data_IF_858783152518
#
_entry.id   IF_858783152518
#
_cell.length_a   1.000
_cell.length_b   1.000
_cell.length_c   1.000
_cell.angle_alpha   90.00
_cell.angle_beta   90.00
_cell.angle_gamma   90.00
#
_symmetry.space_group_name_H-M   'P 1'
#
loop_
_entity.id
_entity.type
_entity.pdbx_description
1 polymer ?
#
# COMPACT_ATOMS: atom_id res chain seq x y z
N UNK A 1 -10.69 -37.50 74.67
CA UNK A 1 -9.75 -38.14 74.03
C UNK A 1 -10.09 -38.59 72.86
N UNK A 2 -10.05 -37.48 71.95
CA UNK A 2 -8.61 -37.38 70.85
C UNK A 2 -8.86 -38.29 69.74
N UNK A 3 -9.07 -37.79 68.56
CA UNK A 3 -8.11 -37.94 67.37
C UNK A 3 -8.86 -37.08 66.71
N UNK A 4 -8.03 -36.04 65.65
CA UNK A 4 -8.13 -35.25 64.23
C UNK A 4 -7.34 -36.56 63.31
N UNK A 5 -8.20 -36.34 62.34
CA UNK A 5 -6.92 -37.61 61.52
C UNK A 5 -7.47 -36.22 60.33
N UNK A 6 -6.21 -35.63 59.72
CA UNK A 6 -6.81 -34.41 58.67
C UNK A 6 -6.40 -35.23 57.34
N UNK A 7 -7.39 -35.59 56.86
CA UNK A 7 -7.01 -35.83 55.75
C UNK A 7 -6.83 -34.85 54.41
N UNK A 8 -5.93 -34.56 53.74
CA UNK A 8 -4.70 -33.73 53.20
C UNK A 8 -5.06 -34.19 51.82
N UNK A 9 -5.80 -33.29 50.96
CA UNK A 9 -6.69 -33.63 49.94
C UNK A 9 -5.50 -32.68 48.80
N UNK A 10 -4.75 -33.70 48.73
CA UNK A 10 -4.00 -33.00 47.51
C UNK A 10 -4.44 -33.36 46.29
N UNK A 11 -5.05 -31.87 45.91
CA UNK A 11 -5.45 -31.50 44.75
C UNK A 11 -4.05 -31.16 43.63
N UNK A 12 -4.32 -32.29 42.72
CA UNK A 12 -3.56 -32.34 41.74
C UNK A 12 -4.10 -30.83 40.84
N UNK A 13 -3.40 -29.88 40.87
CA UNK A 13 -3.17 -28.97 39.87
C UNK A 13 -2.71 -29.60 38.46
N UNK A 14 -3.67 -30.22 37.78
CA UNK A 14 -3.40 -30.44 36.09
C UNK A 14 -2.51 -29.50 35.82
N UNK A 15 -1.87 -29.06 35.63
CA UNK A 15 -0.96 -27.69 34.90
C UNK A 15 -1.73 -28.01 33.54
N UNK A 16 -2.35 -26.83 33.05
CA UNK A 16 -2.63 -26.05 31.92
C UNK A 16 -1.34 -26.14 31.34
N UNK A 17 -1.93 -27.14 30.14
CA UNK A 17 -0.35 -26.97 28.84
C UNK A 17 -0.56 -25.45 28.44
N UNK A 18 0.68 -24.59 28.27
CA UNK A 18 0.94 -23.64 27.74
C UNK A 18 0.82 -23.80 26.64
N UNK A 19 -0.45 -23.47 25.93
CA UNK A 19 -0.62 -23.12 24.75
C UNK A 19 0.17 -23.04 24.06
N UNK A 20 1.36 -23.43 23.22
CA UNK A 20 2.44 -22.28 22.46
C UNK A 20 2.57 -21.25 21.57
N UNK A 21 2.90 -20.30 22.11
CA UNK A 21 2.57 -19.32 21.49
C UNK A 21 2.75 -19.25 19.94
N UNK A 22 1.54 -18.67 19.32
CA UNK A 22 1.67 -19.03 17.85
C UNK A 22 2.88 -18.15 17.19
N UNK A 23 4.26 -18.63 17.04
CA UNK A 23 5.29 -18.24 16.21
C UNK A 23 4.37 -17.32 14.87
N UNK A 24 4.48 -16.26 15.31
CA UNK A 24 3.82 -15.07 14.29
C UNK A 24 4.94 -15.63 12.98
N UNK A 25 4.15 -16.30 11.92
CA UNK A 25 5.39 -16.17 10.52
C UNK A 25 5.49 -14.53 10.26
N UNK A 26 7.12 -14.51 10.03
CA UNK A 26 7.45 -13.08 9.71
C UNK A 26 6.41 -12.71 8.78
N UNK A 27 6.03 -11.46 9.08
CA UNK A 27 5.21 -10.51 8.30
C UNK A 27 5.95 -10.38 7.08
N UNK A 28 5.68 -10.78 5.85
CA UNK A 28 6.18 -10.58 4.23
C UNK A 28 6.15 -9.33 4.30
N UNK A 29 6.81 -8.68 4.04
CA UNK A 29 7.27 -7.51 3.82
C UNK A 29 7.42 -7.02 2.36
N UNK A 30 6.58 -6.54 1.39
CA UNK A 30 6.75 -6.73 0.16
C UNK A 30 7.19 -4.83 0.02
N UNK A 31 8.37 -4.74 -0.80
CA UNK A 31 8.74 -3.21 -0.72
C UNK A 31 8.95 -2.73 -2.48
N UNK A 32 7.75 -1.83 -2.72
CA UNK A 32 7.31 -1.23 -4.07
C UNK A 32 7.37 -0.17 -4.44
N UNK A 33 7.92 0.95 -4.97
CA UNK A 33 7.80 2.08 -5.02
C UNK A 33 8.15 2.71 -3.92
N UNK A 34 8.97 2.37 -3.16
CA UNK A 34 9.00 2.80 -1.50
C UNK A 34 7.91 2.29 -0.51
N UNK A 35 7.12 1.99 -1.02
CA UNK A 35 5.54 1.38 0.51
C UNK A 35 6.61 0.33 0.44
N UNK A 36 6.07 -0.49 1.77
CA UNK A 36 6.54 -1.31 2.81
C UNK A 36 5.38 -1.34 2.56
N UNK A 37 4.39 -2.72 1.74
CA UNK A 37 3.34 -3.59 2.05
C UNK A 37 3.95 -4.52 3.02
N UNK A 38 2.37 -4.54 4.08
CA UNK A 38 2.39 -5.84 4.59
C UNK A 38 1.09 -6.65 4.49
N UNK A 39 0.99 -7.43 4.60
CA UNK A 39 -0.27 -8.70 4.07
C UNK A 39 -1.55 -7.94 5.99
N UNK A 40 -2.35 -7.39 5.69
CA UNK A 40 -3.56 -7.17 6.61
C UNK A 40 -4.78 -7.89 6.43
N UNK A 41 -5.08 -8.10 7.80
CA UNK A 41 -6.74 -8.66 7.76
C UNK A 41 -7.59 -7.31 7.92
N UNK A 42 -8.28 -6.95 7.55
CA UNK A 42 -9.24 -5.88 7.67
C UNK A 42 -10.64 -6.11 7.69
N UNK A 43 -11.20 -6.37 9.24
CA UNK A 43 -12.76 -6.60 9.37
C UNK A 43 -13.57 -5.33 9.21
N UNK A 44 -13.03 -4.02 8.92
CA UNK A 44 -13.79 -2.81 8.42
C UNK A 44 -14.09 -3.09 6.94
N UNK A 45 -15.36 -2.33 6.32
CA UNK A 45 -15.03 -2.10 4.85
C UNK A 45 -14.39 -1.01 4.56
N UNK A 46 -13.35 -1.22 3.69
CA UNK A 46 -12.22 -0.79 2.97
C UNK A 46 -12.57 -0.48 1.49
N UNK A 47 -12.35 0.32 1.32
CA UNK A 47 -11.96 0.26 -0.56
C UNK A 47 -10.51 0.38 -1.02
N UNK A 48 -9.94 -0.02 -2.09
CA UNK A 48 -8.45 -0.70 -2.03
C UNK A 48 -8.29 1.08 -3.32
N UNK A 49 -7.42 1.42 -2.97
CA UNK A 49 -6.92 2.58 -3.06
C UNK A 49 -6.26 2.60 -4.90
N UNK A 50 -6.39 1.39 -5.15
CA UNK A 50 -5.84 1.70 -6.77
C UNK A 50 -7.06 1.54 -7.57
N UNK A 51 -7.67 0.40 -7.39
CA UNK A 51 -9.37 -0.52 -7.90
C UNK A 51 -10.61 0.23 -7.67
N UNK A 52 -10.23 1.02 -6.52
CA UNK A 52 -11.70 1.47 -6.13
C UNK A 52 -12.64 0.16 -5.53
N UNK A 53 -12.40 -1.15 -5.58
CA UNK A 53 -13.12 -1.85 -5.13
C UNK A 53 -13.02 -2.35 -3.90
N UNK A 54 -13.86 -3.02 -3.52
CA UNK A 54 -14.18 -3.24 -1.50
C UNK A 54 -13.20 -4.42 -1.31
N UNK A 55 -12.56 -4.27 -0.43
CA UNK A 55 -12.21 -4.99 0.49
C UNK A 55 -12.86 -5.78 1.85
N UNK A 56 -13.75 -6.68 1.77
CA UNK A 56 -14.53 -7.38 2.46
C UNK A 56 -14.16 -8.88 3.04
N UNK A 57 -13.95 -8.36 4.25
CA UNK A 57 -13.18 -9.45 5.08
C UNK A 57 -12.33 -10.26 4.34
N UNK A 58 -11.25 -9.67 3.47
CA UNK A 58 -10.32 -9.83 2.75
C UNK A 58 -8.74 -9.88 3.33
N UNK A 59 -8.08 -10.38 3.09
CA UNK A 59 -6.73 -10.07 3.44
C UNK A 59 -6.07 -9.10 2.30
N UNK A 60 -5.65 -7.94 2.45
CA UNK A 60 -5.27 -6.75 1.85
C UNK A 60 -3.46 -6.73 1.73
N UNK A 61 -2.88 -5.65 1.56
CA UNK A 61 -1.86 -4.99 1.74
C UNK A 61 -1.65 -3.63 2.36
N UNK A 62 -1.13 -3.05 2.74
CA UNK A 62 -1.35 -1.73 3.60
C UNK A 62 -0.14 -1.25 3.55
N UNK A 63 0.84 -0.24 3.14
CA UNK A 63 1.95 0.42 3.41
C UNK A 63 1.99 0.27 5.24
N UNK A 64 3.47 0.74 5.79
CA UNK A 64 3.48 1.04 6.98
C UNK A 64 3.69 2.57 7.26
N UNK A 65 3.90 3.17 6.11
CA UNK A 65 4.66 4.76 6.48
C UNK A 65 3.49 5.62 5.80
N UNK A 66 2.39 5.18 5.30
CA UNK A 66 1.75 6.10 4.76
C UNK A 66 -0.04 5.70 5.13
N UNK A 67 -0.30 4.38 5.39
CA UNK A 67 -1.26 3.70 5.33
C UNK A 67 -2.01 3.12 4.24
N UNK A 68 -0.95 3.45 3.07
CA UNK A 68 -1.71 3.17 1.37
C UNK A 68 -2.82 1.68 1.49
N UNK A 69 -3.71 1.70 1.24
CA UNK A 69 -4.16 0.16 1.28
C UNK A 69 -4.98 -0.36 0.03
N UNK A 70 -4.86 -1.39 -0.55
CA UNK A 70 -5.19 -1.91 -1.59
C UNK A 70 -4.86 -3.63 -1.34
N UNK A 71 -5.66 -4.67 -2.57
CA UNK A 71 -5.69 -5.92 -2.42
C UNK A 71 -4.19 -6.18 -2.17
N UNK A 72 -3.95 -7.67 -2.29
CA UNK A 72 -2.97 -8.22 -2.62
C UNK A 72 -2.44 -8.02 -3.77
N UNK A 73 -3.53 -8.37 -5.29
CA UNK A 73 -3.09 -8.70 -6.15
C UNK A 73 -2.40 -6.90 -6.59
N UNK A 74 -2.86 -5.82 -5.98
CA UNK A 74 -2.99 -4.83 -6.77
C UNK A 74 -1.68 -3.69 -5.89
N UNK A 75 -1.16 -4.54 -4.87
CA UNK A 75 0.42 -3.85 -4.21
C UNK A 75 1.40 -4.12 -5.26
N UNK A 76 1.63 -4.81 -5.99
CA UNK A 76 2.57 -4.80 -7.29
C UNK A 76 2.25 -3.94 -8.47
N UNK A 77 0.86 -3.85 -8.73
CA UNK A 77 0.60 -2.69 -9.77
C UNK A 77 1.07 -1.33 -9.10
N UNK A 78 1.02 -0.75 -8.46
CA UNK A 78 1.23 0.68 -7.62
C UNK A 78 2.59 1.13 -8.47
N UNK A 79 2.73 1.69 -8.95
CA UNK A 79 3.89 2.55 -9.48
C UNK A 79 4.04 3.85 -9.06
N UNK A 80 2.72 4.52 -8.21
CA UNK A 80 3.36 5.89 -7.16
C UNK A 80 4.07 5.35 -6.36
N UNK A 81 4.69 6.28 -5.88
CA UNK A 81 5.87 6.41 -4.77
C UNK A 81 5.47 7.00 -3.91
N UNK A 82 6.36 6.14 -2.51
CA UNK A 82 5.55 6.52 -1.40
C UNK A 82 5.92 7.92 -0.78
N UNK A 83 4.85 8.72 -0.91
CA UNK A 83 5.39 10.57 -0.37
C UNK A 83 5.62 10.23 1.00
N UNK A 84 5.40 9.27 1.86
CA UNK A 84 6.09 9.79 3.74
C UNK A 84 7.34 9.57 3.77
N UNK A 85 8.08 9.29 2.21
CA UNK A 85 9.48 8.60 2.31
C UNK A 85 10.23 9.60 1.45
N UNK A 86 9.92 10.81 0.88
CA UNK A 86 10.31 11.66 -0.03
C UNK A 86 11.40 12.50 0.07
N UNK A 87 11.85 12.43 1.27
CA UNK A 87 13.44 13.45 1.68
C UNK A 87 14.85 12.40 1.38
N UNK A 88 14.42 11.13 1.02
CA UNK A 88 16.12 10.50 1.11
C UNK A 88 16.49 9.99 -0.23
N UNK A 89 15.40 10.08 -1.38
CA UNK A 89 16.15 9.43 -2.15
C UNK A 89 16.25 10.28 -3.77
N UNK A 90 17.22 10.69 -3.83
CA UNK A 90 18.51 11.35 -4.76
C UNK A 90 17.67 10.93 -6.29
N UNK A 91 17.34 11.99 -6.93
CA UNK A 91 17.09 11.79 -8.02
C UNK A 91 18.22 10.51 -9.45
N UNK A 92 17.87 9.63 -9.10
CA UNK A 92 18.38 8.73 -10.54
C UNK A 92 17.43 7.58 -10.66
N UNK A 93 17.18 7.82 -11.89
CA UNK A 93 16.03 7.02 -13.05
C UNK A 93 14.52 6.79 -12.52
N UNK A 94 14.09 8.05 -12.26
CA UNK A 94 12.67 8.56 -12.32
C UNK A 94 11.84 8.74 -13.33
N UNK A 95 11.29 7.40 -13.85
CA UNK A 95 9.73 7.91 -14.41
C UNK A 95 9.04 8.65 -14.09
N UNK A 96 9.42 10.33 -14.06
CA UNK A 96 8.22 11.38 -13.77
C UNK A 96 7.43 11.33 -14.58
N UNK A 97 6.26 11.17 -14.32
CA UNK A 97 5.47 12.00 -14.85
C UNK A 97 5.23 13.45 -14.88
N UNK A 98 6.00 14.39 -15.83
CA UNK A 98 5.70 15.77 -15.85
C UNK A 98 4.49 16.51 -15.81
N UNK A 99 3.41 16.26 -15.48
CA UNK A 99 2.23 16.30 -15.88
C UNK A 99 1.67 16.12 -13.92
N UNK A 100 2.03 17.25 -13.41
CA UNK A 100 1.43 17.12 -11.92
C UNK A 100 0.02 18.40 -12.14
N UNK A 101 -1.11 17.61 -11.59
CA UNK A 101 -2.08 18.68 -11.63
C UNK A 101 -2.05 18.82 -9.87
N UNK A 102 -1.87 19.16 -9.27
CA UNK A 102 -2.50 19.64 -7.72
C UNK A 102 -4.27 19.22 -7.72
N UNK A 103 -4.20 18.81 -6.55
CA UNK A 103 -5.72 18.88 -6.43
C UNK A 103 -5.98 19.63 -5.32
N UNK A 104 -7.28 20.45 -5.67
CA UNK A 104 -8.14 21.82 -4.84
C UNK A 104 -8.56 21.31 -3.81
N UNK A 105 -8.20 20.84 -2.52
CA UNK A 105 -9.07 19.87 -1.39
C UNK A 105 -9.27 21.05 -0.40
N UNK A 106 -11.04 21.06 -0.54
CA UNK A 106 -11.86 21.90 0.55
C UNK A 106 -12.02 21.62 1.39
N UNK A 107 -12.58 21.83 2.60
CA UNK A 107 -13.21 21.01 4.27
C UNK A 107 -14.46 20.74 3.67
N UNK A 108 -14.94 19.10 4.29
CA UNK A 108 -15.85 18.97 3.60
C UNK A 108 -16.54 18.21 4.77
N UNK A 109 -18.17 17.74 4.79
CA UNK A 109 -18.48 17.17 5.67
C UNK A 109 -19.32 16.48 5.41
N UNK A 110 -19.15 15.16 5.54
CA UNK A 110 -19.48 13.73 5.25
C UNK A 110 -20.78 13.79 5.71
N UNK A 111 -22.04 13.44 4.42
CA UNK A 111 -23.28 13.36 5.33
C UNK A 111 -23.64 11.97 4.07
N UNK A 112 -22.97 11.02 3.33
CA UNK A 112 -22.90 10.10 2.60
C UNK A 112 -21.71 8.72 2.93
N UNK A 113 -21.90 8.33 2.31
CA UNK A 113 -20.98 6.63 2.12
C UNK A 113 -20.09 7.47 1.42
N UNK A 114 -18.69 7.85 1.66
CA UNK A 114 -17.56 8.84 0.97
C UNK A 114 -16.35 7.75 2.00
N UNK A 115 -15.54 7.58 0.77
CA UNK A 115 -14.15 7.03 1.49
C UNK A 115 -13.13 7.94 0.97
N UNK A 116 -11.72 7.49 1.48
CA UNK A 116 -10.59 8.42 1.67
C UNK A 116 -9.92 7.57 0.38
N UNK A 117 -9.69 8.41 -0.30
CA UNK A 117 -8.78 7.84 -1.67
C UNK A 117 -7.20 7.29 -1.29
N UNK A 118 -6.81 7.51 -0.17
CA UNK A 118 -5.68 7.20 -0.67
C UNK A 118 -5.42 5.86 0.68
N UNK A 119 -6.24 5.95 1.74
CA UNK A 119 -6.05 4.96 2.79
C UNK A 119 -7.08 3.83 2.89
N UNK A 120 -8.13 4.04 1.85
CA UNK A 120 -9.27 3.53 1.60
C UNK A 120 -10.65 3.55 2.58
N UNK A 121 -10.49 3.98 4.01
CA UNK A 121 -11.49 3.92 5.18
C UNK A 121 -12.57 4.70 4.56
N UNK A 122 -13.66 4.71 5.70
CA UNK A 122 -15.05 5.54 5.13
C UNK A 122 -14.36 6.96 6.06
N UNK A 123 -15.17 7.75 5.54
CA UNK A 123 -14.96 9.23 5.83
C UNK A 123 -15.92 9.50 7.15
N UNK A 124 -15.72 9.90 8.57
CA UNK A 124 -16.76 10.00 9.71
C UNK A 124 -17.73 10.69 9.50
N UNK A 125 -19.14 10.55 9.38
CA UNK A 125 -20.17 10.67 9.11
C UNK A 125 -20.26 12.20 9.97
N UNK A 126 -20.80 13.23 9.15
CA UNK A 126 -21.28 14.31 10.03
C UNK A 126 -20.44 15.16 10.51
N UNK A 127 -19.15 14.83 10.43
CA UNK A 127 -18.18 16.00 10.87
C UNK A 127 -17.43 16.54 9.98
N UNK A 128 -16.80 17.66 9.90
CA UNK A 128 -16.27 18.74 9.31
C UNK A 128 -14.79 18.44 8.73
N UNK A 129 -14.03 16.71 9.00
CA UNK A 129 -12.90 16.36 8.88
C UNK A 129 -12.53 16.03 7.64
N UNK A 130 -13.39 15.71 6.83
CA UNK A 130 -13.36 15.47 5.08
C UNK A 130 -12.47 16.91 4.20
N UNK A 131 -12.04 16.18 3.45
CA UNK A 131 -11.02 16.98 2.54
C UNK A 131 -12.09 16.55 0.80
N UNK A 132 -12.43 17.49 0.03
CA UNK A 132 -12.74 17.06 -1.02
C UNK A 132 -12.61 17.88 -2.13
N UNK A 133 -12.24 17.63 -3.38
CA UNK A 133 -11.59 18.07 -4.39
C UNK A 133 -12.56 18.76 -5.24
N UNK A 134 -12.15 20.18 -5.79
CA UNK A 134 -13.65 20.63 -6.12
C UNK A 134 -13.40 20.30 -7.88
N UNK A 135 -12.64 19.83 -8.28
CA UNK A 135 -12.05 19.93 -9.64
C UNK A 135 -12.51 18.24 -10.05
N UNK A 136 -12.31 17.34 -9.13
CA UNK A 136 -12.15 16.36 -9.62
C UNK A 136 -13.10 14.66 -8.64
N UNK A 137 -13.83 15.54 -7.61
CA UNK A 137 -14.90 15.16 -6.84
C UNK A 137 -14.13 13.93 -5.65
N UNK A 138 -12.87 13.78 -5.68
CA UNK A 138 -12.24 12.89 -4.77
C UNK A 138 -12.17 13.14 -3.07
N UNK A 139 -12.41 12.59 -2.31
CA UNK A 139 -12.46 12.53 -0.96
C UNK A 139 -11.52 12.08 -0.71
N UNK A 140 -10.86 12.52 0.58
CA UNK A 140 -9.85 11.96 1.70
C UNK A 140 -10.13 13.08 3.16
N UNK A 141 -8.90 12.00 4.17
CA UNK A 141 -8.89 12.65 5.25
C UNK A 141 -7.73 13.56 5.24
N UNK A 142 -8.17 14.63 6.10
CA UNK A 142 -7.42 15.55 6.45
C UNK A 142 -5.99 15.42 6.67
N UNK A 143 -5.67 14.28 7.21
CA UNK A 143 -4.14 13.75 7.18
C UNK A 143 -3.85 13.19 6.28
N UNK A 144 -4.83 12.54 5.08
CA UNK A 144 -4.26 11.92 3.94
C UNK A 144 -3.87 13.16 2.97
N UNK A 145 -4.26 13.92 3.07
CA UNK A 145 -4.32 15.06 1.72
C UNK A 145 -3.04 15.20 1.41
N UNK A 146 -2.18 15.43 1.94
CA UNK A 146 -0.85 15.30 1.51
C UNK A 146 -0.37 14.36 0.96
N UNK A 147 -1.10 13.24 1.10
CA UNK A 147 -0.10 11.41 0.79
C UNK A 147 -0.89 11.22 -0.75
N UNK A 148 -2.15 12.08 -1.21
CA UNK A 148 -2.86 12.08 -2.36
C UNK A 148 -1.58 12.33 -3.49
N UNK A 149 -1.20 11.92 -4.78
CA UNK A 149 -0.70 12.34 -5.58
C UNK A 149 -0.94 13.27 -6.55
N UNK A 150 -0.40 14.08 -7.20
CA UNK A 150 -1.11 15.49 -8.14
C UNK A 150 -1.52 14.67 -8.95
N UNK A 151 -2.51 14.29 -9.18
CA UNK A 151 -2.92 13.78 -10.69
C UNK A 151 -4.59 13.87 -10.71
N UNK A 152 -4.83 15.23 -10.31
CA UNK A 152 -6.32 16.11 -10.24
C UNK A 152 -7.10 15.60 -12.12
N UNK A 153 -8.19 15.02 -11.76
CA UNK A 153 -9.00 14.92 -12.98
C UNK A 153 -8.78 13.28 -13.61
N UNK A 154 -7.85 12.48 -13.32
CA UNK A 154 -7.51 10.81 -13.35
C UNK A 154 -7.56 10.42 -12.15
N UNK A 155 -8.15 8.71 -12.66
CA UNK A 155 -8.15 8.10 -11.74
C UNK A 155 -6.97 6.89 -11.42
N UNK A 156 -6.49 6.80 -9.88
CA UNK A 156 -5.68 6.11 -9.78
C UNK A 156 -5.35 4.98 -10.74
N UNK A 157 -6.05 4.14 -11.05
CA UNK A 157 -5.87 3.09 -12.12
C UNK A 157 -5.73 3.25 -13.26
N UNK A 158 -5.93 4.61 -14.26
CA UNK A 158 -5.54 5.38 -14.64
C UNK A 158 -4.05 5.89 -14.71
N UNK A 159 -3.82 6.58 -13.38
CA UNK A 159 -2.36 7.23 -13.30
C UNK A 159 -0.95 5.84 -13.45
N UNK A 160 -1.97 4.70 -12.81
CA UNK A 160 -0.94 3.42 -12.82
C UNK A 160 -0.54 3.01 -14.42
N UNK A 161 -2.14 3.03 -14.81
CA UNK A 161 -1.81 2.33 -16.26
C UNK A 161 -0.65 3.78 -17.06
N UNK A 162 -0.77 4.32 -17.18
CA UNK A 162 0.01 5.50 -17.94
C UNK A 162 1.48 5.42 -17.60
N UNK A 163 1.56 5.27 -16.34
CA UNK A 163 3.19 5.31 -15.54
C UNK A 163 4.06 3.92 -16.09
N UNK A 164 2.80 2.90 -15.83
CA UNK A 164 3.44 1.32 -15.88
C UNK A 164 3.33 1.39 -17.62
N UNK A 165 2.88 1.86 -18.92
CA UNK A 165 3.40 2.24 -19.40
C UNK A 165 4.47 3.02 -20.56
N UNK A 166 4.97 3.97 -19.45
CA UNK A 166 6.25 5.14 -19.55
C UNK A 166 7.32 4.18 -19.43
N UNK A 167 6.82 3.53 -18.10
CA UNK A 167 8.27 2.52 -17.80
C UNK A 167 8.81 1.57 -18.75
N UNK A 168 7.59 0.54 -19.32
CA UNK A 168 7.50 -0.36 -20.36
C UNK A 168 8.54 0.25 -21.55
N UNK A 169 7.90 1.42 -22.02
CA UNK A 169 8.30 2.38 -23.53
C UNK A 169 9.90 2.27 -23.16
N UNK A 170 10.73 2.94 -21.67
CA UNK A 170 11.85 3.13 -21.29
C UNK A 170 12.31 2.26 -21.76
N UNK A 171 11.90 1.21 -20.96
CA UNK A 171 12.94 -0.26 -20.62
C UNK A 171 13.01 -1.09 -21.82
N UNK A 172 12.03 -1.02 -23.25
CA UNK A 172 12.41 -1.39 -24.26
C UNK A 172 13.29 -0.40 -25.39
N UNK A 173 13.54 1.11 -25.22
CA UNK A 173 14.09 2.17 -25.75
C UNK A 173 15.72 1.56 -24.69
N UNK A 174 15.55 1.34 -23.80
CA UNK A 174 17.44 0.80 -23.18
C UNK A 174 17.90 -0.44 -24.02
N UNK A 175 16.96 -1.04 -23.89
CA UNK A 175 17.40 -3.00 -24.54
C UNK A 175 17.83 -2.64 -26.18
N UNK A 176 17.25 -1.48 -26.89
CA UNK A 176 17.09 -1.61 -28.40
C UNK A 176 19.26 -0.63 -28.83
N UNK A 177 19.15 -0.27 -27.62
CA UNK A 177 20.41 0.66 -27.81
C UNK A 177 21.58 0.00 -27.46
N UNK A 178 22.23 -1.31 -26.93
CA UNK A 178 23.07 -1.95 -26.66
C UNK A 178 23.41 -2.18 -28.21
N UNK A 179 24.74 -1.83 -28.92
CA UNK A 179 25.61 -1.77 -30.29
C UNK A 179 26.10 -3.51 -30.10
N UNK A 180 25.66 -4.43 -30.84
CA UNK A 180 25.76 -5.89 -31.07
C UNK A 180 27.39 -5.53 -31.61
N UNK A 181 28.26 -5.59 -30.42
CA UNK A 181 29.66 -5.88 -30.83
C UNK A 181 30.24 -6.92 -31.33
N UNK A 182 29.49 -7.35 -32.57
CA UNK A 182 30.22 -9.13 -32.83
C UNK A 182 31.48 -8.19 -34.28
N UNK A 183 33.04 -8.49 -33.56
CA UNK A 183 33.65 -7.89 -34.51
C UNK A 183 33.90 -9.17 -35.32
N UNK A 184 34.05 -8.69 -37.02
CA UNK A 184 34.58 -10.15 -38.13
C UNK A 184 35.88 -10.47 -37.18
N UNK A 185 35.91 -11.65 -36.90
CA UNK A 185 37.44 -13.13 -37.20
C UNK A 185 37.62 -12.44 -38.35
N UNK A 186 38.94 -11.84 -38.70
CA UNK A 186 39.59 -11.59 -40.19
C UNK A 186 40.31 -13.32 -39.54
N UNK A 187 40.48 -13.90 -41.06
CA UNK A 187 41.18 -15.18 -41.42
C UNK A 187 42.32 -14.54 -42.10
N UNK A 188 43.24 -14.87 -41.57
CA UNK A 188 44.69 -14.87 -42.06
C UNK A 188 45.06 -15.87 -43.03
N UNK A 189 45.12 -16.09 -44.42
CA UNK A 189 45.35 -17.42 -45.13
C UNK A 189 46.83 -16.92 -45.52
N UNK A 190 47.74 -17.64 -45.60
CA UNK A 190 48.91 -17.99 -45.80
C UNK A 190 48.84 -18.77 -46.75
#
# INVERSE_FOLDING_TARGET
LDRSSAASDVYKRQGLGRHGAMRKRPEEVSVVNGHKFVPRQFYQVIRCALCGELLLNAAGSQCQDCNYTCHKKCAQKVVTKCISKTSDLSARDEVELKHRIPHRFEPFTNLGTNWCCHCGSMLPLGRRVGRKCSECDITCHADCMHLVPDFCGMSMEMANQMLSNIATIKKNRFSSSLPDSAAPKRSSVS
#
